data_IF_704285139619
#
_entry.id   IF_704285139619
#
_cell.length_a   1.000
_cell.length_b   1.000
_cell.length_c   1.000
_cell.angle_alpha   90.00
_cell.angle_beta   90.00
_cell.angle_gamma   90.00
#
_symmetry.space_group_name_H-M   'P 1'
#
loop_
_entity.id
_entity.type
_entity.pdbx_description
1 polymer ?
#
# COMPACT_ATOMS: atom_id res chain seq x y z
N UNK A 1 33.86 -64.68 -34.49
CA UNK A 1 32.81 -64.94 -33.36
C UNK A 1 33.60 -64.31 -32.15
N UNK A 2 32.86 -63.91 -31.30
CA UNK A 2 32.61 -63.71 -29.79
C UNK A 2 33.24 -61.82 -29.82
N UNK A 3 31.30 -61.83 -29.57
CA UNK A 3 31.25 -60.39 -28.55
C UNK A 3 31.94 -59.62 -28.56
N UNK A 4 32.07 -58.12 -28.54
CA UNK A 4 30.83 -57.64 -27.52
C UNK A 4 30.63 -56.47 -28.21
N UNK A 5 29.57 -55.54 -28.87
CA UNK A 5 28.28 -55.65 -27.99
C UNK A 5 28.49 -54.34 -27.01
N UNK A 6 29.24 -54.36 -26.63
CA UNK A 6 29.64 -53.13 -25.31
C UNK A 6 30.03 -51.86 -26.18
N UNK A 7 29.66 -51.13 -26.85
CA UNK A 7 29.51 -49.47 -27.39
C UNK A 7 28.68 -48.98 -27.94
N UNK A 8 27.57 -49.44 -27.78
CA UNK A 8 26.46 -48.77 -27.85
C UNK A 8 25.60 -48.54 -26.49
N UNK A 9 26.21 -47.49 -25.34
CA UNK A 9 25.57 -47.32 -24.28
C UNK A 9 25.77 -45.90 -23.94
N UNK A 10 26.54 -45.29 -24.19
CA UNK A 10 26.96 -44.06 -23.89
C UNK A 10 26.48 -42.56 -24.55
N UNK A 11 26.31 -42.76 -25.80
CA UNK A 11 25.51 -42.07 -27.06
C UNK A 11 24.34 -41.39 -27.16
N UNK A 12 23.57 -41.46 -26.01
CA UNK A 12 21.67 -41.28 -26.00
C UNK A 12 21.46 -40.08 -24.61
N UNK A 13 22.68 -40.26 -23.78
CA UNK A 13 22.53 -39.76 -22.61
C UNK A 13 22.74 -37.36 -23.03
N UNK A 14 22.72 -37.07 -24.27
CA UNK A 14 22.68 -35.78 -24.46
C UNK A 14 21.72 -35.29 -25.26
N UNK A 15 20.85 -35.36 -25.11
CA UNK A 15 19.28 -34.18 -25.79
C UNK A 15 18.15 -35.13 -24.61
N UNK A 16 17.72 -34.17 -24.52
CA UNK A 16 17.43 -32.38 -23.87
C UNK A 16 17.65 -32.33 -22.67
N UNK A 17 19.02 -31.86 -21.93
CA UNK A 17 18.94 -30.90 -20.70
C UNK A 17 18.46 -29.58 -21.35
N UNK A 18 17.36 -28.92 -21.84
CA UNK A 18 17.13 -27.80 -21.99
C UNK A 18 15.69 -27.77 -21.83
N UNK A 19 15.08 -28.26 -20.60
CA UNK A 19 14.23 -27.60 -20.26
C UNK A 19 14.94 -26.68 -19.88
N UNK A 20 15.02 -25.35 -19.85
CA UNK A 20 14.70 -24.20 -19.29
C UNK A 20 13.04 -24.14 -18.88
N UNK A 21 13.24 -23.97 -17.52
CA UNK A 21 12.16 -23.91 -16.99
C UNK A 21 11.48 -22.29 -17.41
N UNK A 22 10.44 -21.82 -18.20
CA UNK A 22 9.74 -21.28 -18.38
C UNK A 22 9.36 -20.65 -16.97
N UNK A 23 10.27 -20.22 -16.86
CA UNK A 23 9.45 -19.43 -15.16
C UNK A 23 8.81 -17.58 -15.89
N UNK A 24 8.34 -17.91 -17.31
CA UNK A 24 7.28 -16.88 -17.35
C UNK A 24 6.36 -16.64 -17.46
N UNK A 25 5.50 -17.44 -16.21
CA UNK A 25 4.82 -17.37 -15.39
C UNK A 25 4.74 -16.78 -14.33
N UNK A 26 4.51 -15.14 -14.63
CA UNK A 26 3.98 -14.66 -12.93
C UNK A 26 4.89 -13.90 -12.45
N UNK A 27 5.54 -12.91 -13.11
CA UNK A 27 6.43 -11.40 -12.94
C UNK A 27 5.56 -10.68 -12.52
N UNK A 28 3.93 -10.96 -12.19
CA UNK A 28 3.09 -9.77 -11.81
C UNK A 28 3.92 -9.04 -10.52
N UNK A 29 4.47 -8.00 -10.64
CA UNK A 29 4.88 -7.37 -9.89
C UNK A 29 3.91 -6.74 -9.07
N UNK A 30 3.91 -6.88 -7.80
CA UNK A 30 2.79 -6.75 -6.73
C UNK A 30 2.86 -5.48 -6.75
N UNK A 31 2.02 -4.80 -7.56
CA UNK A 31 1.32 -3.50 -7.38
C UNK A 31 1.16 -3.08 -5.90
N UNK A 32 2.14 -2.49 -5.20
CA UNK A 32 1.51 -2.59 -3.63
C UNK A 32 1.01 -0.98 -3.16
N UNK A 33 -0.16 -0.87 -2.79
CA UNK A 33 -0.85 -0.32 -2.60
C UNK A 33 0.05 0.70 -1.35
N UNK A 34 0.31 2.39 -2.07
CA UNK A 34 1.08 2.90 -1.09
C UNK A 34 0.70 3.66 0.10
N UNK A 35 -0.79 3.71 0.42
CA UNK A 35 -1.65 3.19 1.66
C UNK A 35 -1.21 2.07 2.66
N UNK A 36 -1.20 0.90 2.41
CA UNK A 36 -0.40 0.00 3.02
C UNK A 36 1.11 0.31 3.59
N UNK A 37 1.67 1.12 3.03
CA UNK A 37 3.06 1.33 3.40
C UNK A 37 2.96 1.91 5.03
N UNK A 38 4.04 1.65 5.96
CA UNK A 38 3.89 1.27 7.20
C UNK A 38 4.35 3.46 7.58
N UNK A 39 3.97 3.81 8.15
CA UNK A 39 4.10 5.08 8.76
C UNK A 39 4.30 5.27 10.12
N UNK A 40 5.19 6.25 10.80
CA UNK A 40 5.05 6.82 12.24
C UNK A 40 4.42 7.69 12.32
N UNK A 41 3.27 7.54 13.24
CA UNK A 41 2.40 8.40 14.12
C UNK A 41 3.53 9.37 14.72
N UNK A 42 4.05 9.67 14.15
CA UNK A 42 4.94 11.15 15.16
C UNK A 42 5.07 12.00 14.21
N UNK A 43 4.17 12.95 14.65
CA UNK A 43 3.21 14.27 13.80
C UNK A 43 4.56 15.70 14.32
N UNK A 44 4.87 16.64 13.62
CA UNK A 44 5.71 17.44 13.98
C UNK A 44 5.07 18.62 14.55
N UNK A 45 5.49 19.13 15.41
CA UNK A 45 4.62 19.93 16.89
C UNK A 45 4.07 20.99 16.35
N UNK A 46 3.90 21.47 15.45
CA UNK A 46 2.93 22.67 14.38
C UNK A 46 1.81 21.36 14.22
N UNK A 47 1.63 20.13 13.74
CA UNK A 47 0.65 19.71 13.13
C UNK A 47 -0.62 19.93 14.96
N UNK A 48 -1.41 20.56 14.68
CA UNK A 48 -2.80 21.12 15.57
C UNK A 48 -3.96 19.71 14.94
N UNK A 49 -4.08 19.77 13.98
CA UNK A 49 -5.62 19.43 13.47
C UNK A 49 -5.70 18.10 12.78
N UNK A 50 -6.61 16.74 12.61
CA UNK A 50 -7.09 16.07 11.86
C UNK A 50 -5.98 16.27 10.49
N UNK A 51 -6.35 17.05 9.97
CA UNK A 51 -5.83 17.40 8.42
C UNK A 51 -4.55 17.75 8.45
N UNK A 52 -3.81 18.29 8.94
CA UNK A 52 -2.12 18.43 9.38
C UNK A 52 -1.67 17.33 9.61
N UNK A 53 -1.72 16.27 10.42
CA UNK A 53 -1.33 15.47 10.90
C UNK A 53 -1.75 14.17 9.68
N UNK A 54 -2.98 14.28 8.37
CA UNK A 54 -3.54 13.71 7.56
C UNK A 54 -2.45 13.51 6.68
N UNK A 55 -2.20 14.79 6.20
CA UNK A 55 -1.15 15.93 4.92
C UNK A 55 0.22 15.22 5.25
N UNK A 56 0.90 14.75 7.11
CA UNK A 56 2.07 14.59 7.36
C UNK A 56 2.07 12.68 6.68
N UNK A 57 1.07 12.44 7.66
CA UNK A 57 1.19 10.53 7.11
C UNK A 57 0.64 10.24 5.30
N UNK A 58 0.64 11.20 4.81
CA UNK A 58 0.13 11.22 3.23
C UNK A 58 1.19 11.22 2.58
N UNK A 59 2.07 12.08 2.98
CA UNK A 59 3.25 12.66 2.28
C UNK A 59 4.40 11.76 1.36
N UNK A 60 4.39 10.23 2.29
CA UNK A 60 5.37 9.49 1.51
C UNK A 60 4.41 8.18 0.69
N UNK A 61 3.01 8.45 0.28
CA UNK A 61 2.42 7.86 -0.06
C UNK A 61 1.69 8.46 -1.54
N UNK A 62 2.89 9.69 -1.79
CA UNK A 62 2.22 10.40 -2.75
C UNK A 62 0.48 10.32 -3.31
N UNK A 63 -0.24 10.49 -2.11
CA UNK A 63 -1.57 10.84 -2.22
C UNK A 63 -1.96 11.96 -1.35
N UNK A 64 -2.61 13.09 -1.97
CA UNK A 64 -2.90 14.05 -1.58
C UNK A 64 -4.41 14.15 -0.85
N UNK A 65 -4.37 15.39 0.52
CA UNK A 65 -5.42 15.42 1.07
C UNK A 65 -6.66 16.30 0.45
N UNK A 66 -7.86 16.09 0.14
CA UNK A 66 -8.37 17.25 -0.79
C UNK A 66 -10.04 17.57 0.41
N UNK A 67 -10.30 18.65 0.43
CA UNK A 67 -11.47 18.85 1.23
C UNK A 67 -12.42 20.01 0.94
N UNK A 68 -12.39 20.32 -0.47
CA UNK A 68 -13.56 20.96 -1.68
C UNK A 68 -13.16 19.90 -2.69
N UNK A 69 -14.79 20.39 -3.12
CA UNK A 69 -15.15 19.03 -4.40
C UNK A 69 -13.81 19.15 -5.00
N UNK A 70 -13.35 17.65 -5.71
CA UNK A 70 -14.78 16.77 -5.80
C UNK A 70 -14.62 16.27 -4.13
N UNK A 71 -13.48 16.35 -3.22
CA UNK A 71 -14.65 16.07 -1.60
C UNK A 71 -16.37 15.81 -1.14
N UNK A 72 -16.39 14.85 -0.53
CA UNK A 72 -17.51 15.71 0.59
C UNK A 72 -17.89 16.34 1.15
N UNK A 73 -18.95 16.96 1.55
CA UNK A 73 -19.05 18.50 1.70
C UNK A 73 -18.46 18.48 3.34
N UNK A 74 -18.69 17.08 4.16
CA UNK A 74 -18.22 17.54 5.36
C UNK A 74 -16.81 17.42 5.83
N UNK A 75 -16.06 16.47 4.77
CA UNK A 75 -14.34 16.54 5.17
C UNK A 75 -14.18 17.58 5.74
N UNK A 76 -14.22 19.18 5.64
CA UNK A 76 -13.42 20.36 6.42
C UNK A 76 -14.13 20.14 7.78
N UNK A 77 -15.35 19.80 8.05
CA UNK A 77 -15.29 19.56 9.92
C UNK A 77 -14.57 18.60 10.19
N UNK A 78 -14.25 17.11 9.68
CA UNK A 78 -13.04 16.04 10.06
C UNK A 78 -12.04 16.94 10.27
N UNK A 79 -11.24 17.58 8.97
CA UNK A 79 -10.07 17.49 8.93
C UNK A 79 -9.79 19.07 10.05
N UNK A 80 -10.33 20.21 10.16
CA UNK A 80 -10.37 20.72 11.23
C UNK A 80 -10.55 20.58 13.05
N UNK A 81 -11.42 19.27 12.93
CA UNK A 81 -10.60 18.79 14.39
C UNK A 81 -9.54 18.93 14.95
N UNK A 82 -9.56 19.04 15.76
CA UNK A 82 -8.26 17.86 16.90
C UNK A 82 -7.71 17.04 16.36
N UNK A 83 -6.33 16.45 16.93
CA UNK A 83 -5.62 15.20 17.06
C UNK A 83 -6.58 14.82 17.93
N UNK A 84 -7.00 13.51 18.45
CA UNK A 84 -7.73 12.72 18.98
C UNK A 84 -6.22 12.17 19.78
N UNK A 85 -6.20 12.08 21.45
CA UNK A 85 -5.39 11.65 22.15
C UNK A 85 -4.88 10.35 21.55
N UNK A 86 -5.61 9.22 21.07
CA UNK A 86 -4.99 7.95 21.12
C UNK A 86 -4.19 8.02 20.13
N UNK A 87 -4.55 9.05 18.64
CA UNK A 87 -3.57 9.19 17.64
C UNK A 87 -1.99 9.71 17.76
N UNK A 88 -2.14 10.13 19.12
CA UNK A 88 -0.37 11.02 19.59
C UNK A 88 0.09 10.10 20.37
N UNK A 89 -0.20 9.01 20.27
CA UNK A 89 0.43 7.72 21.08
C UNK A 89 1.75 7.33 19.76
N UNK A 90 2.61 7.20 20.07
CA UNK A 90 4.23 7.24 18.76
C UNK A 90 3.92 5.39 18.34
N UNK A 91 3.58 5.30 17.24
CA UNK A 91 3.30 3.94 17.10
C UNK A 91 3.68 3.68 15.21
N UNK A 92 3.76 2.73 14.70
CA UNK A 92 4.51 2.53 13.64
C UNK A 92 3.43 1.30 13.05
N UNK A 93 2.62 1.75 12.43
CA UNK A 93 1.17 1.56 11.27
C UNK A 93 1.08 1.37 9.99
N UNK A 94 0.62 1.10 9.23
CA UNK A 94 0.10 1.44 7.95
C UNK A 94 -0.47 2.94 7.82
N UNK A 95 -0.39 3.54 7.00
CA UNK A 95 -0.86 4.65 6.55
C UNK A 95 -2.32 5.14 6.68
N UNK A 96 -3.47 3.78 6.03
CA UNK A 96 -4.45 3.88 5.89
C UNK A 96 -5.04 3.07 7.82
N UNK A 97 -4.52 3.04 8.35
CA UNK A 97 -4.54 2.17 9.74
C UNK A 97 -4.62 3.90 10.55
N UNK A 98 -4.05 3.99 10.36
CA UNK A 98 -3.17 5.98 11.05
C UNK A 98 -3.99 6.53 10.90
N UNK A 99 -4.74 6.86 9.30
CA UNK A 99 -5.80 7.83 9.06
C UNK A 99 -7.12 7.32 9.46
N UNK A 100 -7.38 5.88 9.85
CA UNK A 100 -8.93 6.28 10.45
C UNK A 100 -8.83 5.77 11.87
N UNK A 101 -7.75 5.91 12.62
CA UNK A 101 -6.83 6.33 13.87
C UNK A 101 -7.83 7.73 14.15
N UNK A 102 -7.05 8.45 13.10
CA UNK A 102 -7.15 9.60 12.89
C UNK A 102 -8.46 10.47 12.80
N UNK A 103 -9.42 9.76 12.16
CA UNK A 103 -10.83 10.07 11.74
C UNK A 103 -11.68 9.70 12.87
N UNK A 104 -10.94 8.59 13.51
CA UNK A 104 -12.33 7.70 14.35
C UNK A 104 -12.89 6.90 13.49
N UNK A 105 -14.17 6.02 14.31
CA UNK A 105 -14.29 5.04 13.71
C UNK A 105 -16.04 5.48 13.11
N UNK A 106 -16.31 6.19 13.53
CA UNK A 106 -17.68 6.50 12.67
C UNK A 106 -17.36 7.26 11.60
N UNK A 107 -16.39 7.86 11.09
CA UNK A 107 -16.33 8.55 9.92
C UNK A 107 -15.36 7.31 9.19
N UNK A 108 -15.38 7.84 7.41
CA UNK A 108 -15.31 7.19 6.44
C UNK A 108 -13.97 7.85 5.79
N UNK A 109 -12.94 6.78 5.25
CA UNK A 109 -11.95 7.36 4.39
C UNK A 109 -12.24 6.83 2.93
N UNK A 110 -12.44 8.13 2.03
CA UNK A 110 -12.81 8.37 0.69
C UNK A 110 -11.25 8.15 0.22
N UNK A 111 -11.37 7.30 -0.96
CA UNK A 111 -9.91 7.41 -1.67
C UNK A 111 -10.23 6.76 -3.25
N UNK A 112 -9.29 8.18 -3.62
CA UNK A 112 -9.73 8.15 -5.42
C UNK A 112 -8.35 7.75 -5.92
N UNK A 113 -8.42 6.44 -6.16
CA UNK A 113 -6.97 5.60 -6.52
C UNK A 113 -6.02 6.00 -8.02
N UNK A 114 -6.98 6.56 -8.57
CA UNK A 114 -6.57 6.65 -9.72
C UNK A 114 -6.17 8.24 -10.11
N UNK A 115 -6.63 9.34 -9.16
CA UNK A 115 -6.20 10.32 -8.75
C UNK A 115 -5.21 10.54 -7.75
N UNK A 116 -4.84 9.44 -7.12
CA UNK A 116 -4.16 9.79 -5.88
C UNK A 116 -4.81 11.05 -4.73
N UNK A 117 -6.16 10.63 -4.58
CA UNK A 117 -6.57 11.55 -3.53
C UNK A 117 -7.46 11.09 -2.63
N UNK A 118 -7.04 11.92 -0.97
CA UNK A 118 -7.94 11.08 -0.07
C UNK A 118 -8.78 12.14 0.77
N UNK A 119 -10.07 11.95 1.23
CA UNK A 119 -10.92 12.49 1.52
C UNK A 119 -11.78 11.53 3.04
N UNK A 120 -12.29 12.42 3.63
CA UNK A 120 -13.14 11.95 4.56
C UNK A 120 -15.07 12.32 4.84
N UNK A 121 -15.67 11.19 5.41
CA UNK A 121 -16.95 11.31 4.95
C UNK A 121 -17.36 11.46 6.41
N UNK A 122 -18.38 11.52 7.04
CA UNK A 122 -19.32 11.17 8.00
C UNK A 122 -20.38 10.18 7.45
N UNK A 123 -20.29 9.87 6.65
CA UNK A 123 -21.04 8.82 5.64
C UNK A 123 -20.61 7.64 5.10
N UNK A 124 -20.79 6.81 5.18
CA UNK A 124 -20.51 6.00 4.14
C UNK A 124 -20.54 5.89 2.24
N UNK A 125 -19.53 6.28 1.92
CA UNK A 125 -19.41 6.29 0.37
C UNK A 125 -19.54 5.20 -0.26
#
# INVERSE_FOLDING_TARGET
MRNTLIKILCAVAFWPMLSLANDTANSQSSVIDPLALYARTVYPEDAQTVGDAARYLLEPSGYTLVTSYPAPSDAITIVNSRIPPIAKIHRTMPIIDALQLLIGNDNWIVIDRNHKLVSFSEKKS
#
